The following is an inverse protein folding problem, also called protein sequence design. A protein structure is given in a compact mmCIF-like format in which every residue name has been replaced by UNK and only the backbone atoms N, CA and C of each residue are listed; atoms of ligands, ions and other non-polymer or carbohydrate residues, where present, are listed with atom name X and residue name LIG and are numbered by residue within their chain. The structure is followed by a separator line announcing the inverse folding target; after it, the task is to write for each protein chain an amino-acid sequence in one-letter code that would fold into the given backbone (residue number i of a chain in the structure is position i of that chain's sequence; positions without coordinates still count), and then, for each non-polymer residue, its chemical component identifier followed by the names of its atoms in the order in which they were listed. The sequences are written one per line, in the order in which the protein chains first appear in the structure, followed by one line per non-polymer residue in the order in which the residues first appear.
data_IF_616540178633
#
_entry.id   IF_616540178633
#
_cell.length_a   1.000
_cell.length_b   1.000
_cell.length_c   1.000
_cell.angle_alpha   90.00
_cell.angle_beta   90.00
_cell.angle_gamma   90.00
#
_symmetry.space_group_name_H-M   'P 1'
#
loop_
_entity.id
_entity.type
_entity.pdbx_description
1 polymer ?
#
# COMPACT_ATOMS: atom_id res chain seq x y z
N UNK A 1 -7.52 12.07 3.34
CA UNK A 1 -6.04 11.77 3.17
C UNK A 1 -5.50 10.14 3.39
N UNK A 2 -5.26 9.12 2.75
CA UNK A 2 -4.56 7.98 2.67
C UNK A 2 -3.00 7.75 2.39
N UNK A 3 -2.54 6.75 3.41
CA UNK A 3 -1.07 7.19 3.42
C UNK A 3 -0.91 6.07 1.93
N UNK A 4 0.42 6.14 1.43
CA UNK A 4 0.96 5.43 0.09
C UNK A 4 1.14 4.01 0.85
N UNK A 5 0.62 2.77 -0.04
CA UNK A 5 0.38 1.93 0.91
C UNK A 5 2.41 0.69 0.84
N UNK A 6 2.69 1.53 -0.16
CA UNK A 6 3.96 0.80 -0.83
C UNK A 6 5.24 1.94 -0.27
N UNK A 7 5.04 3.30 0.62
CA UNK A 7 5.71 4.13 1.20
C UNK A 7 6.34 3.25 2.75
N UNK A 8 7.17 2.54 2.58
CA UNK A 8 7.99 2.65 4.08
C UNK A 8 8.71 4.13 4.94
N UNK A 9 7.82 4.08 5.99
CA UNK A 9 8.00 4.90 7.00
C UNK A 9 9.08 4.37 8.28
N UNK A 10 9.86 4.79 8.47
CA UNK A 10 10.70 4.23 9.94
C UNK A 10 9.80 4.50 11.32
N UNK A 11 9.23 3.82 11.80
CA UNK A 11 8.51 4.15 12.88
C UNK A 11 7.05 4.39 12.90
N UNK A 12 6.28 4.82 13.67
CA UNK A 12 5.16 5.70 14.01
C UNK A 12 5.04 6.53 12.18
N UNK A 13 4.12 7.08 11.99
CA UNK A 13 4.12 7.84 10.91
C UNK A 13 3.90 9.08 11.56
N UNK A 14 4.48 10.45 11.08
CA UNK A 14 4.63 11.54 12.01
C UNK A 14 3.07 12.18 12.44
N UNK A 15 1.92 12.18 11.37
CA UNK A 15 0.75 12.40 11.66
C UNK A 15 0.01 11.74 12.86
N UNK A 16 0.12 9.89 12.17
CA UNK A 16 -0.29 9.35 13.77
C UNK A 16 0.14 10.05 15.03
N UNK A 17 1.46 9.58 15.07
CA UNK A 17 2.05 9.75 15.98
C UNK A 17 1.23 11.40 16.76
N UNK A 18 1.13 12.62 16.52
CA UNK A 18 0.54 13.68 16.72
C UNK A 18 -1.09 13.87 16.77
N UNK A 19 -1.95 12.68 16.50
CA UNK A 19 -3.08 12.83 16.37
C UNK A 19 -3.64 12.97 17.56
N UNK A 20 -3.17 12.46 18.74
CA UNK A 20 -3.69 12.80 20.13
C UNK A 20 -3.60 14.09 20.59
N UNK A 21 -2.85 15.24 20.08
CA UNK A 21 -3.14 16.67 19.78
C UNK A 21 -3.40 17.35 18.98
N UNK A 22 -4.81 16.23 18.35
CA UNK A 22 -5.11 17.40 17.25
C UNK A 22 -4.41 17.81 15.99
N UNK A 23 -3.35 17.34 15.70
CA UNK A 23 -2.38 17.46 14.41
C UNK A 23 -3.16 16.95 13.25
N UNK A 24 -3.20 17.05 12.27
CA UNK A 24 -3.44 16.53 11.06
C UNK A 24 -2.55 17.18 9.86
N UNK A 25 -2.99 16.31 8.41
CA UNK A 25 -2.39 17.06 7.40
C UNK A 25 -2.55 18.58 6.74
N UNK A 26 -3.88 18.78 7.64
CA UNK A 26 -4.49 20.26 7.34
C UNK A 26 -3.88 21.37 8.40
N UNK A 27 -3.60 21.13 9.55
CA UNK A 27 -2.93 21.38 10.18
C UNK A 27 -1.74 22.56 9.48
N UNK A 28 -2.31 24.11 10.02
CA UNK A 28 -1.61 24.77 9.72
C UNK A 28 0.26 25.00 9.71
N UNK A 29 1.14 25.49 9.33
CA UNK A 29 2.79 25.45 9.54
C UNK A 29 2.65 26.16 10.54
N UNK A 30 1.70 27.42 10.98
CA UNK A 30 1.93 27.99 11.82
C UNK A 30 1.12 27.18 13.09
N UNK A 31 0.67 26.41 13.40
CA UNK A 31 -0.18 26.00 14.14
C UNK A 31 0.77 25.02 14.34
N UNK A 32 1.40 24.14 13.48
CA UNK A 32 3.03 23.01 13.68
C UNK A 32 4.04 23.57 14.85
N UNK A 33 3.98 25.03 14.86
CA UNK A 33 5.25 25.07 15.58
C UNK A 33 4.74 25.42 17.12
N UNK A 34 3.82 25.29 17.34
CA UNK A 34 2.80 25.68 18.87
C UNK A 34 2.23 24.30 19.23
N UNK A 35 2.29 23.15 18.66
CA UNK A 35 2.11 21.76 18.68
C UNK A 35 2.82 21.50 20.19
N UNK A 36 4.66 21.89 20.24
CA UNK A 36 5.35 20.97 21.38
C UNK A 36 4.44 21.87 22.62
N UNK A 37 3.82 22.74 22.47
CA UNK A 37 3.42 23.59 23.71
C UNK A 37 2.12 22.66 24.01
N UNK A 38 1.61 22.12 23.40
CA UNK A 38 -0.02 21.67 23.45
C UNK A 38 0.49 20.19 23.99
N UNK A 39 1.94 19.40 23.41
CA UNK A 39 1.72 17.95 23.77
C UNK A 39 2.90 18.14 24.95
N UNK A 40 3.14 19.30 25.68
CA UNK A 40 3.54 19.30 26.74
C UNK A 40 2.50 19.88 27.82
N UNK A 41 1.02 20.79 27.38
CA UNK A 41 0.63 20.85 28.52
C UNK A 41 -0.22 19.35 28.99
N UNK A 42 -0.56 18.61 27.76
CA UNK A 42 -1.52 17.47 27.83
C UNK A 42 -0.56 16.31 28.34
N UNK A 43 0.62 16.68 28.56
CA UNK A 43 1.86 15.25 29.06
C UNK A 43 1.89 13.92 28.29
N UNK A 44 1.87 14.73 26.74
CA UNK A 44 2.16 13.53 25.57
C UNK A 44 3.74 13.77 25.10
N UNK A 45 4.29 14.55 25.11
CA UNK A 45 5.75 14.74 24.96
C UNK A 45 6.79 13.85 25.38
N UNK A 46 6.57 12.31 24.56
CA UNK A 46 7.26 11.48 24.30
C UNK A 46 8.74 11.52 23.15
N UNK A 47 9.49 10.35 23.58
CA UNK A 47 10.67 10.46 21.92
C UNK A 47 10.38 10.54 21.09
N UNK A 48 9.12 9.26 20.47
CA UNK A 48 8.02 9.33 19.61
C UNK A 48 7.88 10.52 18.89
N UNK A 49 6.84 11.41 20.10
CA UNK A 49 5.75 12.20 19.31
C UNK A 49 7.18 13.80 19.40
N UNK A 50 8.41 13.76 19.79
CA UNK A 50 8.87 14.72 20.16
C UNK A 50 9.75 15.03 18.46
N UNK A 51 10.17 13.50 17.91
CA UNK A 51 10.40 12.60 17.08
C UNK A 51 9.59 13.08 15.54
N UNK A 52 8.61 12.65 15.70
CA UNK A 52 7.19 13.27 14.85
C UNK A 52 6.73 15.00 14.83
N UNK A 53 7.28 15.96 15.74
CA UNK A 53 7.11 16.90 15.72
C UNK A 53 8.01 17.70 14.58
N UNK A 54 9.44 17.14 15.07
CA UNK A 54 10.58 17.61 14.37
C UNK A 54 10.33 17.31 13.02
N UNK A 55 10.53 16.45 12.42
CA UNK A 55 9.30 16.23 11.20
C UNK A 55 8.24 17.17 10.46
N UNK A 56 7.91 16.69 11.31
CA UNK A 56 6.53 18.03 10.79
C UNK A 56 6.63 19.73 11.01
N UNK A 57 7.10 20.16 11.74
CA UNK A 57 7.52 21.52 12.19
C UNK A 57 8.92 22.32 11.10
N UNK A 58 9.82 21.36 10.30
CA UNK A 58 9.98 22.01 8.91
C UNK A 58 9.55 21.82 7.85
N UNK A 59 9.19 22.95 6.91
CA UNK A 59 8.53 22.90 5.99
C UNK A 59 9.10 22.14 4.97
N UNK A 60 9.96 21.88 4.62
CA UNK A 60 11.15 21.14 3.71
C UNK A 60 10.45 19.32 4.06
N UNK A 61 11.09 19.14 5.08
CA UNK A 61 10.71 17.79 5.54
C UNK A 61 9.40 17.41 5.74
N UNK A 62 8.42 18.39 6.27
CA UNK A 62 6.51 18.28 5.84
C UNK A 62 6.54 18.25 4.89
N UNK A 63 7.13 18.64 4.16
CA UNK A 63 6.48 18.20 2.29
C UNK A 63 6.65 17.03 1.82
N UNK A 64 8.16 16.56 2.21
CA UNK A 64 8.45 14.91 1.93
C UNK A 64 7.58 13.98 2.67
N UNK A 65 6.84 14.42 3.87
CA UNK A 65 6.02 13.52 4.88
C UNK A 65 4.49 13.82 3.95
N UNK A 66 4.21 14.87 3.39
CA UNK A 66 3.04 15.42 2.66
C UNK A 66 3.29 14.73 1.57
N UNK A 67 4.01 14.64 0.84
CA UNK A 67 4.12 13.75 -0.74
C UNK A 67 3.90 12.25 -0.63
N UNK A 68 3.85 11.53 0.59
CA UNK A 68 3.31 9.98 0.96
C UNK A 68 2.08 10.17 1.39
N UNK A 69 1.69 11.04 1.02
CA UNK A 69 -0.45 11.10 1.69
C UNK A 69 -0.73 11.74 0.19
N UNK A 70 -2.03 10.59 -0.18
CA UNK A 70 -2.43 10.90 -1.38
C UNK A 70 -4.03 11.66 -1.05
N UNK A 71 -4.99 12.82 -1.42
CA UNK A 71 -5.74 13.44 -1.17
C UNK A 71 -6.77 12.28 -1.95
N UNK A 72 -7.51 11.82 -1.39
CA UNK A 72 -8.17 11.20 -2.63
C UNK A 72 -9.59 11.43 -1.66
N UNK A 73 -10.91 11.81 -3.09
CA UNK A 73 -12.13 12.14 -2.13
C UNK A 73 -13.27 10.76 -2.35
N UNK A 74 -13.15 9.99 -1.44
CA UNK A 74 -13.99 8.47 -1.31
C UNK A 74 -15.40 8.80 -2.03
N UNK A 75 -16.15 9.86 -1.96
CA UNK A 75 -17.44 9.77 -2.55
C UNK A 75 -17.48 9.83 -3.71
N UNK A 76 -16.58 10.74 -4.53
CA UNK A 76 -15.98 10.81 -5.55
C UNK A 76 -16.02 9.43 -6.72
N UNK A 77 -14.73 8.67 -5.74
CA UNK A 77 -13.71 7.51 -5.97
C UNK A 77 -14.17 6.54 -6.01
N UNK A 78 -15.18 5.62 -4.59
CA UNK A 78 -15.60 4.75 -4.71
C UNK A 78 -16.31 4.12 -5.76
N UNK A 79 -17.67 4.80 -6.42
CA UNK A 79 -18.13 4.19 -7.21
C UNK A 79 -17.74 3.94 -8.32
N UNK A 80 -16.33 4.41 -8.79
CA UNK A 80 -15.49 4.34 -10.00
C UNK A 80 -14.47 2.71 -9.62
N UNK A 81 -14.45 2.77 -8.57
CA UNK A 81 -13.50 1.85 -7.81
C UNK A 81 -14.02 0.83 -8.10
N UNK A 82 -15.59 0.56 -8.26
CA UNK A 82 -16.60 -0.66 -7.76
C UNK A 82 -16.85 -1.05 -9.20
N UNK A 83 -17.20 0.21 -10.18
CA UNK A 83 -17.40 -0.57 -11.85
C UNK A 83 -16.32 -1.01 -12.38
N UNK A 84 -15.08 -0.76 -11.98
CA UNK A 84 -13.63 -0.88 -12.51
C UNK A 84 -13.55 -2.35 -11.52
N UNK A 85 -13.74 -2.90 -10.45
CA UNK A 85 -13.70 -3.97 -9.51
C UNK A 85 -15.02 -5.33 -10.30
N UNK A 86 -15.93 -4.72 -10.71
CA UNK A 86 -17.20 -5.21 -11.32
C UNK A 86 -16.71 -6.18 -12.73
N UNK A 87 -15.97 -5.30 -13.36
CA UNK A 87 -15.76 -5.08 -15.02
C UNK A 87 -14.51 -6.33 -14.70
N UNK A 88 -13.41 -6.61 -13.60
CA UNK A 88 -12.40 -7.09 -13.64
C UNK A 88 -12.76 -8.56 -13.20
N UNK A 89 -13.69 -8.54 -12.64
CA UNK A 89 -14.18 -9.89 -11.94
C UNK A 89 -14.88 -10.53 -12.79
N UNK A 90 -16.04 -9.75 -13.29
CA UNK A 90 -16.24 -10.15 -15.21
C UNK A 90 -15.48 -10.78 -16.03
N UNK A 91 -14.76 -10.20 -16.59
CA UNK A 91 -13.63 -10.32 -18.01
C UNK A 91 -12.76 -11.88 -17.18
N UNK A 92 -12.71 -12.26 -15.70
CA UNK A 92 -11.47 -13.31 -15.28
C UNK A 92 -12.28 -14.04 -15.53
N UNK A 93 -14.09 -14.23 -14.71
CA UNK A 93 -15.08 -15.16 -15.32
C UNK A 93 -15.18 -15.56 -16.28
N UNK A 94 -15.38 -14.77 -17.33
CA UNK A 94 -15.93 -14.84 -18.82
C UNK A 94 -14.59 -15.63 -18.98
N UNK A 95 -13.22 -15.45 -18.83
CA UNK A 95 -11.85 -16.03 -19.18
C UNK A 95 -11.73 -17.80 -18.71
N UNK A 96 -12.44 -17.88 -17.11
CA UNK A 96 -12.60 -19.35 -17.14
C UNK A 96 -13.18 -20.19 -17.23
N UNK A 97 -14.68 -19.51 -18.14
CA UNK A 97 -15.85 -20.10 -18.82
C UNK A 97 -15.43 -20.52 -19.90
N UNK A 98 -14.55 -19.65 -20.41
CA UNK A 98 -13.81 -20.39 -22.12
C UNK A 98 -12.80 -21.27 -22.20
N UNK A 99 -12.28 -21.28 -20.76
CA UNK A 99 -11.41 -23.26 -19.99
C UNK A 99 -12.45 -24.33 -19.57
N UNK A 100 -13.15 -24.72 -21.20
CA UNK A 100 -14.14 -25.98 -21.10
C UNK A 100 -12.57 -26.97 -20.99
N UNK A 101 -13.22 -27.89 -20.22
CA UNK A 101 -11.77 -28.74 -20.32
C UNK A 101 -12.51 -30.03 -21.52
N UNK A 102 -11.31 -29.32 -21.98
CA UNK A 102 -11.54 -30.51 -23.58
C UNK A 102 -10.55 -31.81 -23.52
N UNK A 103 -12.13 -33.08 -22.68
CA UNK A 103 -11.73 -34.15 -22.22
C UNK A 103 -12.06 -34.59 -24.03
N UNK A 104 -10.85 -35.66 -24.27
CA UNK A 104 -10.30 -35.97 -25.54
C UNK A 104 -9.62 -35.44 -26.51
N UNK A 105 -8.47 -34.73 -25.85
CA UNK A 105 -6.96 -35.00 -26.62
C UNK A 105 -6.16 -36.53 -26.40
N UNK A 106 -6.30 -36.79 -27.23
CA UNK A 106 -5.51 -37.86 -27.52
C UNK A 106 -3.98 -37.60 -27.26
N UNK A 107 -3.62 -38.33 -26.27
CA UNK A 107 -2.41 -37.93 -25.73
C UNK A 107 -1.05 -37.47 -26.76
N UNK A 108 -0.91 -36.74 -26.79
CA UNK A 108 0.15 -36.30 -28.31
C UNK A 108 1.24 -36.48 -26.70
N UNK A 109 2.31 -37.25 -27.76
CA UNK A 109 3.37 -37.77 -27.33
C UNK A 109 4.13 -36.40 -26.71
N UNK A 110 4.98 -36.07 -25.64
CA UNK A 110 5.42 -34.99 -25.25
C UNK A 110 6.55 -34.92 -26.11
N UNK A 111 6.50 -33.44 -26.02
CA UNK A 111 7.94 -33.40 -27.52
C UNK A 111 9.44 -33.79 -26.93
N UNK A 112 10.41 -34.38 -27.61
CA UNK A 112 11.67 -34.98 -27.15
C UNK A 112 12.45 -34.36 -26.17
N UNK A 113 12.56 -33.17 -26.39
CA UNK A 113 13.33 -32.02 -25.68
C UNK A 113 12.94 -32.32 -24.47
N UNK A 114 10.84 -32.71 -24.00
CA UNK A 114 10.75 -32.41 -22.87
C UNK A 114 10.88 -33.52 -21.84
N UNK A 115 10.80 -34.75 -22.35
CA UNK A 115 10.84 -35.99 -22.42
C UNK A 115 12.42 -36.24 -21.47
N UNK A 116 13.44 -35.85 -22.17
CA UNK A 116 14.80 -35.33 -21.93
C UNK A 116 15.22 -34.58 -21.04
N UNK A 117 15.01 -33.70 -20.62
CA UNK A 117 14.80 -32.74 -19.13
C UNK A 117 14.11 -33.27 -18.39
N UNK A 118 12.51 -34.07 -18.19
CA UNK A 118 12.54 -34.80 -17.17
C UNK A 118 13.57 -36.09 -16.78
N UNK A 119 14.16 -36.82 -17.50
CA UNK A 119 14.85 -37.36 -17.30
C UNK A 119 16.15 -37.60 -16.64
N UNK A 120 16.61 -35.79 -17.39
CA UNK A 120 18.18 -35.48 -16.16
C UNK A 120 17.76 -35.12 -15.03
N UNK A 121 16.30 -34.48 -14.56
CA UNK A 121 15.23 -33.71 -13.61
C UNK A 121 15.57 -34.66 -12.45
N UNK A 122 14.98 -35.50 -12.79
CA UNK A 122 14.60 -36.99 -12.14
C UNK A 122 16.11 -38.16 -11.64
N UNK A 123 17.39 -37.52 -12.59
CA UNK A 123 18.26 -38.49 -12.81
C UNK A 123 19.28 -37.83 -11.61
N UNK A 124 19.35 -36.45 -11.00
CA UNK A 124 20.09 -35.33 -10.32
C UNK A 124 19.59 -35.31 -8.85
N UNK A 125 18.34 -36.55 -8.45
CA UNK A 125 18.03 -36.66 -6.57
C UNK A 125 19.12 -38.60 -6.06
N UNK A 126 20.17 -38.52 -6.38
CA UNK A 126 20.52 -39.29 -6.04
C UNK A 126 22.61 -39.15 -5.87
#
# INVERSE_FOLDING_TARGET
MIKDPDASWEGPFPYDALAPAGVTPWTTHAEMRDVSFELLARHLMTPVTQQAWDELRGVRRRMLVDLLLYDVDPDAELPLAADEIDRRLAAETASQEQHVPSDEQPERPLPEATARLLDDLIRFDV
#
